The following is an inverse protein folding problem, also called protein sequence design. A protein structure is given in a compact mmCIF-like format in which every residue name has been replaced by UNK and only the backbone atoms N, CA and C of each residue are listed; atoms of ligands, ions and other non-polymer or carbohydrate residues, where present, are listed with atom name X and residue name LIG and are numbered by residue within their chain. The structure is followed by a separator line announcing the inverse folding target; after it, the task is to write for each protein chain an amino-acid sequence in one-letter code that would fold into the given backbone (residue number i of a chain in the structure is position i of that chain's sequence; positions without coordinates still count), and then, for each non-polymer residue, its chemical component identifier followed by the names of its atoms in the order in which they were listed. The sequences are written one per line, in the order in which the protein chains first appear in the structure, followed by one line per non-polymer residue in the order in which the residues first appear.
data_IF_528343408157
#
_entry.id   IF_528343408157
#
_cell.length_a   1.000
_cell.length_b   1.000
_cell.length_c   1.000
_cell.angle_alpha   90.00
_cell.angle_beta   90.00
_cell.angle_gamma   90.00
#
_symmetry.space_group_name_H-M   'P 1'
#
loop_
_entity.id
_entity.type
_entity.pdbx_description
1 polymer ?
#
# COMPACT_ATOMS: atom_id res chain seq x y z
N UNK A 1 -27.31 8.97 9.55
CA UNK A 1 -25.50 9.59 9.17
C UNK A 1 -26.08 10.97 8.25
N UNK A 2 -25.48 12.02 9.16
CA UNK A 2 -25.68 13.05 8.04
C UNK A 2 -24.55 13.99 8.58
N UNK A 3 -23.16 13.06 8.44
CA UNK A 3 -21.84 13.44 8.27
C UNK A 3 -21.26 12.98 7.51
N UNK A 4 -21.68 12.67 6.37
CA UNK A 4 -20.92 11.96 4.67
C UNK A 4 -20.48 13.19 4.37
N UNK A 5 -18.77 12.82 3.88
CA UNK A 5 -18.30 13.64 3.38
C UNK A 5 -18.30 15.26 3.74
N UNK A 6 -18.72 15.33 5.19
CA UNK A 6 -18.31 16.63 6.47
C UNK A 6 -16.79 17.13 6.36
N UNK A 7 -15.72 16.02 5.96
CA UNK A 7 -13.98 15.92 6.42
C UNK A 7 -13.46 15.61 5.01
N UNK A 8 -12.20 16.20 5.05
CA UNK A 8 -11.52 15.72 3.91
C UNK A 8 -10.97 14.41 3.95
N UNK A 9 -10.54 13.56 2.95
CA UNK A 9 -9.67 12.45 2.85
C UNK A 9 -8.72 12.48 1.97
N UNK A 10 -7.67 12.46 2.14
CA UNK A 10 -6.12 12.64 2.34
C UNK A 10 -5.14 11.51 2.40
N UNK A 11 -4.36 11.54 1.15
CA UNK A 11 -2.77 11.22 1.22
C UNK A 11 -1.67 11.81 2.05
N UNK A 12 -0.54 11.57 2.15
CA UNK A 12 0.19 12.02 2.73
C UNK A 12 1.54 12.27 2.23
N UNK A 13 2.56 12.97 2.19
CA UNK A 13 3.66 13.16 1.55
C UNK A 13 5.42 13.45 2.62
N UNK A 14 5.77 13.00 3.14
CA UNK A 14 6.39 12.82 4.05
C UNK A 14 8.04 13.27 3.49
N UNK A 15 8.22 14.37 3.78
CA UNK A 15 9.58 14.95 2.91
C UNK A 15 10.90 14.66 4.04
N UNK A 16 11.61 13.90 3.84
CA UNK A 16 12.24 13.89 5.25
C UNK A 16 13.56 14.42 4.25
N UNK A 17 15.08 15.52 5.07
CA UNK A 17 15.98 15.39 4.08
C UNK A 17 16.81 14.89 3.10
N UNK A 18 16.96 13.57 3.53
CA UNK A 18 17.39 12.22 2.73
C UNK A 18 16.27 11.07 2.25
N UNK A 19 15.01 11.13 2.68
CA UNK A 19 14.05 9.99 2.47
C UNK A 19 13.10 10.56 2.17
N UNK A 20 11.65 10.28 1.28
CA UNK A 20 10.74 10.42 0.93
C UNK A 20 9.62 9.76 0.75
N UNK A 21 8.73 9.69 1.69
CA UNK A 21 7.39 8.89 1.83
C UNK A 21 6.18 8.93 1.15
N UNK A 22 5.33 7.85 0.87
CA UNK A 22 4.09 8.09 0.35
C UNK A 22 3.38 7.20 1.12
N UNK A 23 2.20 7.88 1.95
CA UNK A 23 1.01 7.07 2.58
C UNK A 23 0.01 7.21 1.66
N UNK A 24 -0.95 6.38 1.35
CA UNK A 24 -1.88 6.39 0.48
C UNK A 24 -2.99 6.77 1.20
N UNK A 25 -3.23 6.32 2.42
CA UNK A 25 -4.42 6.36 3.11
C UNK A 25 -5.31 5.39 2.27
N UNK A 26 -6.54 5.38 2.55
CA UNK A 26 -8.15 4.35 1.75
C UNK A 26 -8.06 4.64 0.45
N UNK A 27 -8.18 4.43 -0.26
CA UNK A 27 -8.06 5.07 -1.69
C UNK A 27 -8.79 3.93 -2.95
N UNK A 28 -9.59 4.52 -4.01
CA UNK A 28 -9.97 3.44 -5.20
C UNK A 28 -8.38 4.07 -5.80
N UNK A 29 -7.96 3.24 -7.10
CA UNK A 29 -7.43 3.21 -8.01
C UNK A 29 -7.81 4.69 -9.17
N UNK A 30 -6.98 5.09 -9.40
CA UNK A 30 -7.29 6.11 -10.66
C UNK A 30 -5.84 7.07 -10.59
N UNK A 31 -5.93 8.02 -11.58
CA UNK A 31 -5.05 8.49 -12.39
C UNK A 31 -4.18 9.60 -11.21
N UNK A 32 -4.85 10.17 -10.09
CA UNK A 32 -4.26 10.67 -9.28
C UNK A 32 -2.75 10.49 -8.87
N UNK A 33 -2.84 8.68 -8.88
CA UNK A 33 -1.79 8.14 -8.35
C UNK A 33 -0.04 8.35 -9.06
N UNK A 34 -0.21 8.38 -10.15
CA UNK A 34 0.29 8.74 -11.40
C UNK A 34 0.64 10.65 -11.86
N UNK A 35 -0.07 10.94 -11.38
CA UNK A 35 -0.38 12.68 -11.42
C UNK A 35 0.83 13.18 -10.19
N UNK A 36 0.87 11.97 -8.69
CA UNK A 36 1.86 12.50 -7.38
C UNK A 36 2.64 11.86 -8.01
N UNK A 37 3.33 10.90 -8.70
CA UNK A 37 4.63 10.16 -9.06
C UNK A 37 4.93 11.02 -9.94
N UNK A 38 4.39 11.72 -11.00
CA UNK A 38 4.87 13.13 -11.84
C UNK A 38 5.67 14.24 -11.16
N UNK A 39 4.56 14.75 -10.06
CA UNK A 39 4.66 15.59 -9.52
C UNK A 39 5.67 15.58 -8.29
N UNK A 40 5.81 14.78 -7.64
CA UNK A 40 6.71 14.75 -6.14
C UNK A 40 7.67 13.24 -6.31
N UNK A 41 7.42 12.01 -7.06
CA UNK A 41 8.19 11.01 -7.01
C UNK A 41 9.74 11.86 -7.65
N UNK A 42 10.78 10.16 -7.37
CA UNK A 42 10.50 8.90 -7.01
C UNK A 42 10.65 9.18 -5.22
N UNK A 43 9.42 7.97 -4.80
CA UNK A 43 9.66 7.80 -2.77
C UNK A 43 10.34 6.43 -2.90
N UNK A 44 10.94 6.92 -1.71
CA UNK A 44 12.25 5.25 -1.19
C UNK A 44 11.15 4.48 -0.13
N UNK A 45 9.78 4.94 0.18
CA UNK A 45 8.62 4.24 0.44
C UNK A 45 7.54 4.59 0.27
N UNK A 46 6.59 3.88 -0.19
CA UNK A 46 5.05 3.57 -0.02
C UNK A 46 4.20 2.54 0.49
N UNK A 47 3.95 3.58 1.74
CA UNK A 47 2.88 2.94 2.32
C UNK A 47 1.36 2.74 1.89
N UNK A 48 1.27 1.68 1.66
CA UNK A 48 -0.36 1.60 0.21
C UNK A 48 -1.14 0.21 0.59
N UNK A 49 -2.41 0.83 0.96
CA UNK A 49 -3.15 -0.39 1.48
C UNK A 49 -3.86 -1.09 0.50
N UNK A 50 -3.81 -2.27 0.62
CA UNK A 50 -4.14 -3.25 0.16
C UNK A 50 -5.81 -4.77 0.16
N UNK A 51 -6.37 -3.73 1.30
CA UNK A 51 -7.14 -4.88 2.03
C UNK A 51 -8.59 -4.22 2.26
N UNK A 52 -9.59 -5.05 2.44
CA UNK A 52 -10.70 -4.64 2.75
C UNK A 52 -11.57 -4.34 1.05
N UNK A 53 -10.50 -4.86 0.16
CA UNK A 53 -11.19 -4.79 -1.57
C UNK A 53 -12.58 -5.40 -1.68
N UNK A 54 -12.91 -5.02 -3.10
CA UNK A 54 -13.58 -5.51 -3.51
C UNK A 54 -14.46 -4.89 -4.84
N UNK A 55 -15.08 -5.83 -5.45
CA UNK A 55 -15.24 -4.95 -7.02
C UNK A 55 -16.51 -4.06 -6.70
N UNK A 56 -17.13 -3.98 -6.06
CA UNK A 56 -17.95 -3.01 -5.60
C UNK A 56 -17.87 -2.07 -5.35
N UNK A 57 -16.54 -1.91 -4.74
CA UNK A 57 -16.72 -0.42 -3.94
C UNK A 57 -15.41 -0.31 -4.31
N UNK A 58 -14.81 -0.72 -5.25
CA UNK A 58 -13.25 -0.04 -6.22
C UNK A 58 -12.88 1.31 -6.19
N UNK A 59 -13.95 1.77 -5.80
CA UNK A 59 -13.67 3.44 -5.96
C UNK A 59 -12.96 4.31 -4.47
N UNK A 60 -12.97 3.33 -3.76
CA UNK A 60 -12.75 3.90 -2.34
C UNK A 60 -11.50 2.67 -1.75
N UNK A 61 -11.27 1.29 -1.96
CA UNK A 61 -10.69 0.49 -1.80
C UNK A 61 -9.94 0.04 -2.83
N UNK A 62 -8.35 -0.15 -3.07
CA UNK A 62 -7.88 -0.65 -4.24
C UNK A 62 -7.98 -2.30 -4.17
N UNK A 63 -8.30 -3.20 -4.88
CA UNK A 63 -7.95 -4.43 -5.40
C UNK A 63 -5.87 -4.31 -5.21
N UNK A 64 -5.72 -5.88 -4.52
CA UNK A 64 -3.99 -5.74 -3.99
C UNK A 64 -3.19 -5.64 -5.54
N UNK A 65 -3.73 -5.93 -6.41
CA UNK A 65 -2.78 -5.72 -7.87
C UNK A 65 -3.25 -4.24 -8.13
N UNK A 66 -3.92 -3.76 -7.94
CA UNK A 66 -4.02 -2.26 -8.41
C UNK A 66 -2.77 -1.57 -7.08
N UNK A 67 -2.93 -1.80 -6.11
CA UNK A 67 -1.87 -1.50 -4.95
C UNK A 67 -0.59 -1.43 -5.66
N UNK A 68 -0.01 -2.06 -6.07
CA UNK A 68 1.30 -2.39 -7.01
C UNK A 68 1.00 -1.34 -8.29
N UNK A 69 0.22 -1.61 -9.13
CA UNK A 69 -0.18 -0.20 -9.94
C UNK A 69 0.49 1.09 -9.65
N UNK A 70 -0.18 1.21 -8.63
CA UNK A 70 -0.58 2.72 -8.01
C UNK A 70 0.64 2.81 -6.95
N UNK A 71 1.47 1.70 -6.66
CA UNK A 71 3.01 2.05 -6.48
C UNK A 71 3.95 2.15 -7.45
N UNK A 72 3.99 1.61 -8.90
CA UNK A 72 4.70 1.86 -9.52
C UNK A 72 4.32 3.41 -10.27
N UNK A 73 3.25 3.76 -10.35
CA UNK A 73 2.59 5.34 -10.69
C UNK A 73 3.07 6.38 -9.63
N UNK A 74 3.64 6.51 -8.20
CA UNK A 74 3.81 7.13 -7.77
C UNK A 74 5.78 7.07 -8.17
N UNK A 75 5.96 6.17 -8.56
CA UNK A 75 7.46 5.83 -8.64
C UNK A 75 8.13 5.62 -7.19
N UNK A 76 7.43 4.17 -6.71
CA UNK A 76 7.98 4.32 -5.63
C UNK A 76 9.09 2.99 -5.33
N UNK A 77 10.39 3.05 -4.92
CA UNK A 77 11.39 1.98 -4.79
C UNK A 77 11.09 0.63 -4.16
N UNK A 78 10.38 1.32 -2.40
CA UNK A 78 10.08 -0.71 -1.90
C UNK A 78 8.46 -0.06 -1.69
N UNK A 79 7.81 -1.09 -1.55
CA UNK A 79 6.72 -1.35 -1.30
C UNK A 79 5.88 -2.14 -0.05
N UNK A 80 5.16 -0.91 0.86
CA UNK A 80 4.84 -1.56 1.86
C UNK A 80 3.80 -1.89 2.26
N UNK A 81 3.24 -2.86 1.83
CA UNK A 81 1.44 -3.27 1.94
C UNK A 81 0.95 -3.07 3.36
N UNK A 82 -0.23 -2.00 3.45
CA UNK A 82 -0.83 -1.75 4.58
C UNK A 82 -2.49 -2.10 4.90
N UNK A 83 -3.02 -2.05 5.62
CA UNK A 83 -4.70 -2.08 5.86
C UNK A 83 -5.16 -3.73 5.48
N UNK A 84 -4.42 -4.90 5.81
CA UNK A 84 -4.63 -5.92 5.97
C UNK A 84 -4.43 -6.33 7.50
N UNK A 85 -4.91 -7.96 7.63
CA UNK A 85 -4.32 -8.51 8.97
C UNK A 85 -4.68 -8.11 9.80
N UNK A 86 -5.22 -7.20 10.61
CA UNK A 86 -5.80 -6.35 11.45
C UNK A 86 -7.63 -6.63 11.90
N UNK A 87 -8.39 -6.67 11.21
CA UNK A 87 -9.83 -6.55 10.89
C UNK A 87 -10.50 -6.98 9.75
N UNK A 88 -11.17 -7.73 9.87
CA UNK A 88 -12.42 -8.22 9.13
C UNK A 88 -13.44 -7.18 8.68
N UNK A 89 -13.62 -6.72 7.83
CA UNK A 89 -14.59 -5.53 7.11
C UNK A 89 -14.71 -5.49 5.70
N UNK A 90 -14.41 -6.91 5.02
CA UNK A 90 -14.54 -7.11 3.96
C UNK A 90 -14.79 -8.73 4.04
N UNK A 91 -15.08 -9.38 2.82
CA UNK A 91 -15.34 -10.87 2.71
C UNK A 91 -14.72 -11.99 1.79
N UNK A 92 -13.32 -11.18 1.69
CA UNK A 92 -12.38 -11.87 1.07
C UNK A 92 -11.61 -12.34 2.71
N UNK A 93 -10.78 -13.75 2.80
CA UNK A 93 -9.83 -14.55 3.62
C UNK A 93 -9.11 -13.06 4.33
N UNK A 94 -8.38 -13.59 5.42
CA UNK A 94 -7.69 -12.74 6.52
C UNK A 94 -6.68 -12.13 5.12
N UNK A 95 -5.64 -13.14 5.44
CA UNK A 95 -4.31 -12.96 4.16
C UNK A 95 -4.38 -13.29 3.02
N UNK A 96 -5.52 -13.38 2.41
CA UNK A 96 -5.90 -12.80 0.84
C UNK A 96 -5.10 -11.89 0.00
N UNK A 97 -5.41 -10.49 0.97
CA UNK A 97 -4.81 -9.35 0.66
C UNK A 97 -3.29 -9.17 0.55
N UNK A 98 -2.50 -9.62 1.19
CA UNK A 98 -0.77 -10.45 1.02
C UNK A 98 -0.61 -11.11 0.24
N UNK A 99 -1.27 -12.02 0.06
CA UNK A 99 -0.81 -13.38 -0.87
C UNK A 99 -1.33 -12.57 -2.12
N UNK A 100 -2.18 -11.70 -2.58
CA UNK A 100 -2.02 -11.39 -3.68
C UNK A 100 -1.39 -10.02 -4.20
N UNK A 101 -0.84 -9.08 -3.21
CA UNK A 101 -0.51 -8.51 -3.67
C UNK A 101 0.96 -8.60 -3.33
N UNK A 102 1.71 -9.34 -3.07
CA UNK A 102 2.74 -10.37 -2.93
C UNK A 102 3.38 -10.94 -4.57
N UNK A 103 2.37 -11.64 -4.33
CA UNK A 103 1.96 -12.62 -5.75
C UNK A 103 2.54 -11.10 -7.14
N UNK A 104 1.33 -10.22 -6.83
CA UNK A 104 1.69 -9.26 -8.57
C UNK A 104 2.65 -8.43 -8.22
N UNK A 105 3.43 -7.86 -6.88
CA UNK A 105 4.72 -7.40 -6.70
C UNK A 105 5.75 -8.68 -7.24
N UNK A 106 5.96 -9.80 -7.04
CA UNK A 106 6.51 -10.63 -7.89
C UNK A 106 6.82 -10.65 -8.92
N UNK A 107 5.58 -10.73 -9.78
CA UNK A 107 5.18 -10.86 -11.85
C UNK A 107 5.69 -9.25 -11.57
N UNK A 108 5.81 -8.20 -11.43
CA UNK A 108 5.96 -6.88 -12.03
C UNK A 108 7.41 -6.75 -11.52
N UNK A 109 8.02 -6.97 -10.88
CA UNK A 109 9.61 -7.04 -10.34
C UNK A 109 9.77 -5.51 -9.31
N UNK A 110 8.48 -5.57 -8.66
CA UNK A 110 8.40 -4.76 -7.79
C UNK A 110 9.16 -5.16 -6.37
N UNK A 111 10.06 -4.60 -6.08
CA UNK A 111 10.49 -4.59 -4.36
C UNK A 111 9.21 -4.10 -3.09
N UNK A 112 8.81 -5.62 -2.66
CA UNK A 112 8.09 -5.95 -1.50
C UNK A 112 8.82 -5.59 0.31
N UNK A 113 8.13 -4.94 1.32
CA UNK A 113 8.61 -5.52 2.34
C UNK A 113 7.45 -5.88 3.01
N UNK A 114 7.56 -6.76 3.96
CA UNK A 114 6.52 -7.50 4.61
C UNK A 114 6.94 -8.03 6.12
N UNK A 115 6.96 -6.90 6.87
CA UNK A 115 7.34 -6.56 8.36
C UNK A 115 6.31 -7.57 9.17
N UNK A 116 6.59 -8.28 10.03
CA UNK A 116 5.45 -8.38 11.20
C UNK A 116 5.14 -7.53 12.06
N UNK A 117 3.84 -7.78 12.57
CA UNK A 117 3.18 -6.65 13.18
C UNK A 117 4.18 -6.04 14.42
N UNK A 118 4.36 -4.91 14.37
CA UNK A 118 5.04 -4.18 15.40
C UNK A 118 6.82 -4.67 14.66
N UNK A 119 7.21 -4.91 13.69
CA UNK A 119 8.70 -5.18 13.72
C UNK A 119 8.80 -3.94 12.83
N UNK A 120 10.16 -3.51 13.12
CA UNK A 120 10.37 -2.07 12.59
C UNK A 120 11.31 -2.35 10.98
N UNK A 121 11.18 -1.11 10.12
CA UNK A 121 11.93 -1.42 9.38
C UNK A 121 12.55 0.35 9.09
N UNK A 122 13.85 0.19 8.37
CA UNK A 122 15.29 1.23 8.26
C UNK A 122 14.99 1.77 6.66
N UNK A 123 14.87 2.72 6.36
CA UNK A 123 14.99 2.76 5.15
C UNK A 123 17.02 3.38 5.14
N UNK A 124 17.01 3.06 3.64
CA UNK A 124 18.28 3.08 2.71
C UNK A 124 18.75 1.89 3.76
N UNK A 125 18.48 0.96 3.82
CA UNK A 125 18.80 -0.47 4.53
C UNK A 125 19.25 -1.60 3.07
N UNK A 126 20.30 -2.10 2.96
CA UNK A 126 19.88 -3.04 2.12
C UNK A 126 19.30 -4.53 2.09
N UNK A 127 19.00 -4.69 3.88
CA UNK A 127 18.14 -6.05 4.09
C UNK A 127 16.64 -5.50 4.41
N UNK A 128 15.62 -5.44 4.42
CA UNK A 128 14.03 -5.49 4.59
C UNK A 128 13.51 -7.08 4.51
N UNK A 129 12.54 -6.90 5.61
CA UNK A 129 11.93 -7.87 6.07
C UNK A 129 10.97 -8.41 5.06
N UNK A 130 10.77 -9.36 4.44
CA UNK A 130 10.30 -10.04 3.46
C UNK A 130 9.50 -11.33 3.43
N UNK A 131 9.09 -12.08 4.97
CA UNK A 131 8.98 -13.46 5.31
C UNK A 131 7.75 -13.61 5.02
N UNK A 132 7.27 -14.22 4.77
CA UNK A 132 5.59 -14.85 4.48
C UNK A 132 5.08 -15.65 5.98
N UNK A 133 5.49 -14.50 7.05
CA UNK A 133 4.94 -14.78 8.45
C UNK A 133 3.25 -15.58 8.51
N UNK A 134 2.64 -14.54 8.00
CA UNK A 134 1.04 -14.94 7.81
C UNK A 134 0.80 -16.35 7.34
N UNK A 135 1.45 -17.15 6.62
CA UNK A 135 1.32 -18.70 6.72
C UNK A 135 1.37 -19.27 7.38
N UNK A 136 2.03 -19.19 8.11
CA UNK A 136 2.42 -19.94 9.74
C UNK A 136 1.94 -19.61 10.72
N UNK A 137 0.47 -18.98 10.57
CA UNK A 137 -0.65 -18.30 11.80
C UNK A 137 -1.20 -19.36 11.73
#
# INVERSE_FOLDING_TARGET
MTDRDCSLWCSWLILGQETKVFFSGDSGYAPHFKEIGDKYGPFDLTLMECGQYDPRWSAIHMLPEETVQAHIDVKGELLLPIHWGAFTLALHEWSDPIERVTKEANRLGVKITTPQIGESITLKSTDYPSSAWWREI
#
